data_IF_852199573960
#
_entry.id   IF_852199573960
#
_cell.length_a   1.000
_cell.length_b   1.000
_cell.length_c   1.000
_cell.angle_alpha   90.00
_cell.angle_beta   90.00
_cell.angle_gamma   90.00
#
_symmetry.space_group_name_H-M   'P 1'
#
loop_
_entity.id
_entity.type
_entity.pdbx_description
1 polymer ?
#
# COMPACT_ATOMS: atom_id res chain seq x y z
N UNK A 1 -8.03 2.56 12.50
CA UNK A 1 -6.49 1.91 12.86
C UNK A 1 -5.42 2.22 10.90
N UNK A 2 -4.66 1.99 11.63
CA UNK A 2 -3.34 2.31 10.11
C UNK A 2 -3.21 1.53 8.97
N UNK A 3 -3.54 1.40 7.92
CA UNK A 3 -3.17 0.13 7.00
C UNK A 3 -2.76 1.19 6.20
N UNK A 4 -1.40 0.27 5.95
CA UNK A 4 -0.32 0.03 4.38
C UNK A 4 -1.22 -1.12 3.44
N UNK A 5 -1.52 0.10 2.11
CA UNK A 5 -2.48 -0.64 0.78
C UNK A 5 -1.21 -0.47 0.03
N UNK A 6 -0.71 -1.65 -0.34
CA UNK A 6 0.18 -1.81 -1.59
C UNK A 6 -0.54 -2.53 -2.87
N UNK A 7 -0.45 -1.60 -3.83
CA UNK A 7 -1.22 -1.85 -5.00
C UNK A 7 -2.27 -1.55 -5.61
N UNK A 8 -2.13 -1.05 -6.22
CA UNK A 8 -3.46 0.73 -6.72
C UNK A 8 -4.05 -0.09 -8.14
N UNK A 9 -3.89 -1.42 -8.21
CA UNK A 9 -4.80 -1.67 -9.99
C UNK A 9 -6.38 -1.14 -10.08
N UNK A 10 -7.17 -2.09 -10.64
CA UNK A 10 -8.40 -2.23 -11.12
C UNK A 10 -8.86 -2.36 -9.79
N UNK A 11 -8.72 -3.58 -8.89
CA UNK A 11 -9.15 -3.91 -7.72
C UNK A 11 -8.63 -3.58 -6.06
N UNK A 12 -7.43 -2.85 -6.49
CA UNK A 12 -6.74 -2.27 -5.22
C UNK A 12 -7.06 -1.14 -5.02
N UNK A 13 -7.36 -0.22 -5.47
CA UNK A 13 -7.81 1.31 -5.60
C UNK A 13 -9.08 1.78 -5.04
N UNK A 14 -10.01 0.91 -5.30
CA UNK A 14 -11.62 0.82 -4.93
C UNK A 14 -11.57 -0.11 -3.28
N UNK A 15 -10.44 -0.90 -3.48
CA UNK A 15 -10.51 -1.05 -1.85
C UNK A 15 -10.14 -0.35 -1.07
N UNK A 16 -8.92 0.30 -1.54
CA UNK A 16 -7.80 1.38 -0.20
C UNK A 16 -8.95 2.48 -0.19
N UNK A 17 -9.85 3.02 -1.11
CA UNK A 17 -10.75 4.04 -1.22
C UNK A 17 -11.82 3.75 -0.52
N UNK A 18 -12.05 2.18 0.11
CA UNK A 18 -13.38 1.86 1.07
C UNK A 18 -12.56 1.95 2.30
N UNK A 19 -11.72 1.67 2.47
CA UNK A 19 -11.08 1.33 3.84
C UNK A 19 -10.71 3.34 4.71
N UNK A 20 -10.45 4.03 3.43
CA UNK A 20 -10.56 5.39 4.16
C UNK A 20 -11.87 5.89 3.91
N UNK A 21 -13.06 5.53 3.36
CA UNK A 21 -14.75 5.93 3.41
C UNK A 21 -14.85 5.69 4.84
N UNK A 22 -14.48 4.16 5.17
CA UNK A 22 -14.48 3.73 6.89
C UNK A 22 -13.98 3.83 8.08
N UNK A 23 -13.17 5.36 7.65
CA UNK A 23 -12.22 5.78 8.63
C UNK A 23 -11.30 5.46 9.01
N UNK A 24 -11.12 4.61 8.22
CA UNK A 24 -9.24 3.69 8.79
C UNK A 24 -8.11 4.94 8.34
N UNK A 25 -7.25 4.90 8.56
CA UNK A 25 -5.89 6.28 8.26
C UNK A 25 -5.10 5.24 6.99
N UNK A 26 -4.91 5.65 6.25
CA UNK A 26 -4.71 4.90 4.88
C UNK A 26 -3.27 5.07 4.34
N UNK A 27 -2.22 4.51 4.73
CA UNK A 27 -1.08 5.24 3.22
C UNK A 27 -1.06 4.11 2.03
N UNK A 28 -0.70 4.41 0.95
CA UNK A 28 -1.00 3.76 0.12
C UNK A 28 0.56 3.90 -0.69
N UNK A 29 0.74 2.73 -1.46
CA UNK A 29 1.67 2.56 -2.66
C UNK A 29 1.09 1.89 -3.83
N UNK A 30 2.02 2.12 -5.10
CA UNK A 30 1.87 1.78 -5.74
C UNK A 30 3.41 1.42 -6.68
N UNK A 31 4.03 0.48 -7.57
CA UNK A 31 4.95 0.54 -8.10
C UNK A 31 4.82 1.32 -9.54
N UNK A 32 3.68 1.91 -10.01
CA UNK A 32 3.55 2.86 -11.18
C UNK A 32 3.54 3.94 -10.02
N UNK A 33 3.99 5.13 -10.10
CA UNK A 33 3.60 6.60 -9.64
C UNK A 33 2.44 7.00 -10.13
N UNK A 34 2.07 8.16 -10.00
CA UNK A 34 0.37 9.03 -10.18
C UNK A 34 -0.46 8.14 -9.82
N UNK A 35 -0.99 6.76 -9.05
CA UNK A 35 -1.61 6.43 -8.39
C UNK A 35 -1.99 6.55 -7.28
N UNK A 36 -3.70 7.51 -7.35
CA UNK A 36 -3.54 7.99 -5.59
C UNK A 36 -5.05 7.62 -5.84
N UNK A 37 -5.27 7.80 -4.45
CA UNK A 37 -6.43 7.12 -3.49
C UNK A 37 -6.97 8.75 -2.32
N UNK A 38 -8.15 9.47 -2.71
CA UNK A 38 -8.40 10.62 -1.57
C UNK A 38 -8.49 10.37 -0.55
N UNK A 39 -8.04 10.76 0.57
CA UNK A 39 -7.62 10.79 1.81
C UNK A 39 -7.17 9.57 2.21
N UNK A 40 -5.77 9.21 1.47
CA UNK A 40 -5.21 8.56 2.15
C UNK A 40 -3.55 9.31 1.52
N UNK A 41 -2.55 8.83 2.37
CA UNK A 41 -1.58 9.54 2.19
C UNK A 41 -0.52 8.44 1.26
N UNK A 42 0.24 9.18 0.53
CA UNK A 42 0.64 8.26 -0.60
C UNK A 42 2.24 8.50 -0.06
N UNK A 43 2.87 7.01 -0.37
CA UNK A 43 3.83 7.12 0.03
C UNK A 43 5.22 6.53 -0.91
N UNK A 44 6.19 6.82 -0.95
CA UNK A 44 7.37 6.80 -1.94
C UNK A 44 7.80 5.27 -2.16
N UNK A 45 7.99 4.24 -1.32
CA UNK A 45 8.04 3.11 -0.88
C UNK A 45 7.10 2.34 -0.53
N UNK A 46 7.35 0.46 -0.25
CA UNK A 46 6.78 0.04 0.74
C UNK A 46 7.05 0.20 2.22
N UNK A 47 8.90 0.35 2.33
CA UNK A 47 8.81 1.03 3.70
C UNK A 47 8.01 1.71 4.23
N UNK A 48 8.18 2.75 3.83
CA UNK A 48 7.60 4.14 4.09
C UNK A 48 6.36 4.01 4.12
N UNK A 49 5.57 3.11 3.63
CA UNK A 49 4.35 2.81 3.66
C UNK A 49 3.54 2.38 4.87
N UNK A 50 5.00 1.17 4.88
CA UNK A 50 4.75 -0.40 6.19
C UNK A 50 4.99 0.37 8.04
N UNK A 51 5.75 1.57 7.84
CA UNK A 51 6.28 1.82 9.33
C UNK A 51 5.26 2.53 9.82
N UNK A 52 4.52 2.91 10.00
CA UNK A 52 2.82 3.21 11.22
C UNK A 52 2.31 2.20 11.12
N UNK A 53 2.33 1.29 10.11
CA UNK A 53 1.32 0.39 10.31
C UNK A 53 0.77 -0.46 11.01
N UNK A 54 -0.60 -0.50 11.26
CA UNK A 54 -0.79 -1.99 12.37
C UNK A 54 -0.92 -3.41 11.58
N UNK A 55 -1.79 -3.05 10.22
CA UNK A 55 -1.74 -4.18 9.45
C UNK A 55 -1.43 -3.36 7.39
N UNK A 56 -0.88 -4.64 7.16
CA UNK A 56 -0.34 -4.28 5.34
C UNK A 56 -1.27 -5.42 4.78
N UNK A 57 -1.64 -4.59 3.57
CA UNK A 57 -2.86 -5.26 2.45
C UNK A 57 -1.88 -5.75 1.25
N UNK A 58 -1.88 -5.93 0.62
CA UNK A 58 -1.20 -6.48 -0.78
C UNK A 58 -1.96 -7.00 -1.82
N UNK A 59 -2.67 -6.33 -2.74
CA UNK A 59 -3.15 -6.59 -3.64
C UNK A 59 -2.35 -5.94 -5.17
N UNK A 60 -1.22 -7.02 -5.37
CA UNK A 60 -0.70 -7.32 -7.01
C UNK A 60 -0.82 -8.65 -7.92
N UNK A 61 0.04 -8.68 -8.96
CA UNK A 61 -0.33 -9.78 -9.74
C UNK A 61 -0.29 -10.89 -9.64
N UNK A 62 1.10 -11.07 -9.33
CA UNK A 62 1.94 -12.25 -8.65
C UNK A 62 3.13 -12.35 -7.20
N UNK A 63 3.63 -13.43 -7.26
CA UNK A 63 4.24 -14.06 -6.21
C UNK A 63 5.62 -13.46 -6.25
N UNK A 64 5.76 -13.02 -7.29
CA UNK A 64 7.04 -12.32 -7.53
C UNK A 64 6.92 -10.83 -6.88
N UNK A 65 6.01 -9.95 -7.70
CA UNK A 65 5.60 -8.99 -7.70
C UNK A 65 5.48 -8.58 -5.36
N UNK A 66 4.77 -9.54 -5.07
CA UNK A 66 4.48 -10.20 -3.57
C UNK A 66 6.07 -9.77 -3.32
N UNK A 67 6.86 -10.65 -3.15
CA UNK A 67 7.94 -11.00 -2.79
C UNK A 67 9.38 -9.77 -3.32
N UNK A 68 9.40 -8.94 -4.03
CA UNK A 68 9.57 -7.79 -4.58
C UNK A 68 9.20 -6.67 -3.19
N UNK A 69 8.04 -6.41 -3.19
CA UNK A 69 7.13 -5.30 -2.31
C UNK A 69 7.68 -6.10 -0.72
N UNK A 70 7.90 -7.27 -0.38
CA UNK A 70 8.27 -7.64 1.15
C UNK A 70 9.27 -7.28 1.24
N UNK A 71 10.20 -8.07 0.28
CA UNK A 71 12.03 -8.30 1.00
C UNK A 71 12.94 -7.44 -0.26
N UNK A 72 12.44 -6.75 -1.03
CA UNK A 72 13.01 -5.99 -2.27
C UNK A 72 13.63 -4.90 -1.32
N UNK A 73 14.58 -4.16 -2.18
CA UNK A 73 15.03 -2.45 -1.44
C UNK A 73 14.21 -1.88 -1.40
N UNK A 74 14.10 -1.29 -0.20
CA UNK A 74 13.27 0.23 0.32
C UNK A 74 11.95 -0.99 0.55
N UNK A 75 11.71 -2.69 0.76
CA UNK A 75 10.68 -3.74 1.14
C UNK A 75 10.06 -3.28 2.68
N UNK A 76 8.87 -3.64 2.71
CA UNK A 76 8.24 -3.81 3.90
C UNK A 76 8.97 -3.66 5.38
N UNK A 77 9.81 -5.03 5.17
CA UNK A 77 10.60 -5.98 6.19
C UNK A 77 11.66 -4.34 6.74
N UNK A 78 12.20 -3.34 5.73
CA UNK A 78 13.08 -2.13 5.79
C UNK A 78 12.05 -1.10 6.58
N UNK A 79 11.09 -1.18 7.05
CA UNK A 79 10.03 -0.57 7.23
C UNK A 79 9.75 0.15 8.97
#
# INVERSE_FOLDING_TARGET
MRVAFLGLGIMGRPMASNLVKAGHTVAVWNRTQGKDVEGARTASSPAEASRDAEVIWLCVSDTKAVESILFGPQGVDEG
#
